data_IF_680029730119
#
_entry.id   IF_680029730119
#
_cell.length_a   1.000
_cell.length_b   1.000
_cell.length_c   1.000
_cell.angle_alpha   90.00
_cell.angle_beta   90.00
_cell.angle_gamma   90.00
#
_symmetry.space_group_name_H-M   'P 1'
#
loop_
_entity.id
_entity.type
_entity.pdbx_description
1 polymer ?
#
# COMPACT_ATOMS: atom_id res chain seq x y z
N UNK A 1 4.23 84.72 -31.23
CA UNK A 1 3.39 84.02 -32.10
C UNK A 1 4.05 83.12 -33.10
N UNK A 2 4.65 82.25 -32.99
CA UNK A 2 4.78 81.20 -33.85
C UNK A 2 4.69 79.57 -33.06
N UNK A 3 3.91 78.60 -34.35
CA UNK A 3 3.41 77.19 -33.67
C UNK A 3 4.59 76.75 -34.68
N UNK A 4 5.12 75.57 -34.38
CA UNK A 4 5.94 74.56 -35.27
C UNK A 4 5.11 73.56 -34.64
N UNK A 5 4.09 72.82 -34.74
CA UNK A 5 3.80 71.28 -35.43
C UNK A 5 5.10 70.07 -35.66
N UNK A 6 4.23 69.48 -35.11
CA UNK A 6 4.83 67.84 -34.66
C UNK A 6 5.14 67.39 -35.92
N UNK A 7 6.38 66.27 -35.95
CA UNK A 7 6.60 65.44 -36.81
C UNK A 7 7.05 64.37 -35.84
N UNK A 8 5.93 63.39 -36.12
CA UNK A 8 5.74 61.72 -35.26
C UNK A 8 7.04 61.09 -36.80
N UNK A 9 7.95 60.05 -35.68
CA UNK A 9 9.51 59.25 -36.16
C UNK A 9 8.13 57.74 -35.92
N UNK A 10 7.71 57.35 -37.09
CA UNK A 10 6.98 56.05 -36.46
C UNK A 10 7.70 54.80 -36.13
N UNK A 11 7.31 54.36 -34.91
CA UNK A 11 7.71 53.27 -34.18
C UNK A 11 7.89 52.13 -35.39
N UNK A 12 8.76 51.71 -35.60
CA UNK A 12 8.87 50.48 -35.98
C UNK A 12 8.70 49.07 -35.18
N UNK A 13 8.04 48.43 -34.70
CA UNK A 13 7.52 47.37 -33.85
C UNK A 13 8.07 46.06 -34.18
N UNK A 14 9.78 46.28 -33.87
CA UNK A 14 10.57 44.61 -34.21
C UNK A 14 9.40 43.71 -33.07
N UNK A 15 9.12 42.98 -34.04
CA UNK A 15 8.19 41.62 -33.14
C UNK A 15 9.47 40.93 -33.20
N UNK A 16 10.08 40.17 -31.96
CA UNK A 16 10.82 38.89 -31.83
C UNK A 16 9.90 38.04 -31.18
N UNK A 17 10.52 37.39 -32.15
CA UNK A 17 10.14 36.07 -32.53
C UNK A 17 11.25 34.72 -31.23
N UNK A 18 10.19 34.55 -30.09
CA UNK A 18 11.26 33.88 -29.03
C UNK A 18 10.30 32.45 -29.25
N UNK A 19 11.38 32.31 -29.42
CA UNK A 19 11.86 30.21 -30.06
C UNK A 19 11.41 30.05 -28.51
N UNK A 20 10.82 29.25 -28.03
CA UNK A 20 10.19 28.03 -26.84
C UNK A 20 11.27 27.34 -26.87
N UNK A 21 12.22 26.79 -26.80
CA UNK A 21 12.09 25.32 -26.67
C UNK A 21 11.61 24.79 -25.12
N UNK A 22 11.05 23.81 -25.56
CA UNK A 22 10.06 22.99 -24.67
C UNK A 22 10.56 21.79 -24.52
N UNK A 23 11.18 22.07 -22.66
CA UNK A 23 12.19 20.55 -22.24
C UNK A 23 10.58 19.61 -22.46
N UNK A 24 10.89 18.35 -22.86
CA UNK A 24 10.75 17.11 -22.79
C UNK A 24 10.39 16.69 -21.27
N UNK A 25 9.23 16.81 -20.69
CA UNK A 25 9.51 16.36 -19.17
C UNK A 25 8.91 15.06 -19.53
N UNK A 26 10.10 13.96 -19.21
CA UNK A 26 9.60 12.82 -19.29
C UNK A 26 8.91 12.50 -18.19
N UNK A 27 7.85 12.05 -17.96
CA UNK A 27 6.41 11.43 -16.77
C UNK A 27 7.50 10.41 -16.51
N UNK A 28 8.19 9.94 -15.70
CA UNK A 28 8.42 8.82 -15.35
C UNK A 28 7.28 8.32 -14.27
N UNK A 29 6.20 7.11 -14.84
CA UNK A 29 4.61 6.49 -14.27
C UNK A 29 5.61 5.92 -13.59
N UNK A 30 4.97 5.72 -12.27
CA UNK A 30 5.39 4.28 -11.50
C UNK A 30 4.76 3.33 -12.20
N UNK A 31 5.37 2.07 -12.41
CA UNK A 31 4.90 1.12 -12.60
C UNK A 31 4.49 0.58 -11.54
N UNK A 32 2.81 0.77 -11.38
CA UNK A 32 2.39 -0.03 -10.22
C UNK A 32 2.85 -1.55 -10.17
N UNK A 33 3.53 -1.76 -8.68
CA UNK A 33 3.59 -2.96 -8.63
C UNK A 33 2.71 -3.76 -8.66
N UNK A 34 2.71 -4.60 -9.35
CA UNK A 34 1.30 -5.54 -9.41
C UNK A 34 1.39 -6.28 -8.25
N UNK A 35 0.29 -6.31 -6.93
CA UNK A 35 0.60 -6.86 -5.61
C UNK A 35 -0.03 -7.88 -5.89
N UNK A 36 0.84 -9.56 -6.28
CA UNK A 36 0.68 -10.85 -6.36
C UNK A 36 -0.41 -10.89 -5.32
N UNK A 37 -1.31 -12.03 -5.96
CA UNK A 37 -2.56 -12.36 -5.10
C UNK A 37 -2.28 -13.27 -3.62
N UNK A 38 -0.86 -13.89 -3.57
CA UNK A 38 -0.43 -14.51 -2.84
C UNK A 38 1.05 -13.78 -2.45
N UNK A 39 1.54 -12.62 -1.59
CA UNK A 39 2.74 -12.06 -1.50
C UNK A 39 3.36 -12.60 -0.22
N UNK A 40 4.51 -12.84 -0.09
CA UNK A 40 5.33 -12.88 1.12
C UNK A 40 5.14 -11.37 2.09
N UNK A 41 4.86 -10.15 1.43
CA UNK A 41 5.63 -9.03 2.09
C UNK A 41 4.19 -8.50 3.14
N UNK A 42 3.00 -9.27 2.87
CA UNK A 42 1.77 -9.29 3.61
C UNK A 42 2.39 -9.42 5.18
N UNK A 43 2.93 -10.50 5.21
CA UNK A 43 3.39 -11.27 6.73
C UNK A 43 4.80 -10.66 6.93
N UNK A 44 5.30 -9.98 5.93
CA UNK A 44 6.70 -9.34 6.25
C UNK A 44 6.55 -8.09 7.05
N UNK A 45 5.14 -7.13 6.96
CA UNK A 45 4.46 -6.11 7.35
C UNK A 45 4.15 -6.45 8.64
N UNK A 46 3.77 -7.49 9.08
CA UNK A 46 3.27 -8.08 10.60
C UNK A 46 4.37 -7.48 11.60
N UNK A 47 3.88 -7.02 12.83
CA UNK A 47 4.22 -6.82 14.07
C UNK A 47 5.18 -8.08 14.22
N UNK A 48 7.00 -8.12 14.32
CA UNK A 48 7.51 -8.85 14.91
C UNK A 48 7.07 -10.08 15.73
N UNK A 49 6.32 -10.08 16.71
CA UNK A 49 5.50 -10.97 17.40
C UNK A 49 4.78 -11.90 16.45
N UNK A 50 3.60 -11.18 16.14
CA UNK A 50 2.24 -11.55 14.69
C UNK A 50 3.09 -12.63 13.98
N UNK A 51 4.29 -12.04 13.33
CA UNK A 51 5.13 -12.47 12.20
C UNK A 51 6.16 -14.10 12.65
N UNK A 52 6.08 -14.05 13.77
CA UNK A 52 6.68 -15.21 14.39
C UNK A 52 5.38 -15.73 14.55
N UNK A 53 4.53 -15.63 14.91
CA UNK A 53 3.84 -16.71 15.55
C UNK A 53 2.97 -17.35 13.58
N UNK A 54 2.67 -16.94 13.12
CA UNK A 54 2.59 -17.26 11.69
C UNK A 54 3.91 -17.63 11.25
N UNK A 55 5.02 -17.64 11.14
CA UNK A 55 6.22 -18.53 10.41
C UNK A 55 6.15 -19.94 11.74
N UNK A 56 6.31 -19.85 12.60
CA UNK A 56 6.00 -21.27 13.56
C UNK A 56 5.17 -22.16 12.84
N UNK A 57 3.75 -21.74 12.39
CA UNK A 57 2.58 -22.34 12.03
C UNK A 57 2.92 -23.05 10.25
N UNK A 58 3.97 -22.11 9.35
CA UNK A 58 3.96 -22.57 8.22
C UNK A 58 5.48 -23.69 8.58
N UNK A 59 5.75 -23.12 9.61
CA UNK A 59 7.49 -24.37 9.52
C UNK A 59 8.36 -23.57 8.45
N UNK A 60 8.25 -23.19 7.65
CA UNK A 60 9.13 -22.71 5.99
C UNK A 60 8.88 -21.53 5.81
N UNK A 61 8.16 -21.86 5.28
CA UNK A 61 7.40 -20.72 3.93
C UNK A 61 5.95 -20.31 4.51
N UNK A 62 5.77 -18.83 3.89
CA UNK A 62 4.18 -18.63 4.06
C UNK A 62 4.05 -17.51 3.14
N UNK A 63 2.61 -17.46 2.42
CA UNK A 63 2.33 -16.30 1.58
C UNK A 63 1.09 -16.58 2.05
N UNK A 64 1.11 -14.63 2.06
CA UNK A 64 -0.92 -14.37 2.83
C UNK A 64 -1.27 -13.42 1.28
N UNK A 65 -2.58 -13.83 1.53
CA UNK A 65 -3.21 -12.34 -0.15
C UNK A 65 -3.74 -11.36 1.19
N UNK A 66 -3.98 -10.37 0.50
CA UNK A 66 -3.84 -9.16 0.72
C UNK A 66 -4.96 -8.71 2.39
N UNK A 67 -6.24 -9.77 2.17
CA UNK A 67 -6.62 -9.46 3.58
C UNK A 67 -6.28 -10.14 4.71
N UNK A 68 -5.08 -10.82 4.48
CA UNK A 68 -4.91 -11.59 5.53
C UNK A 68 -4.83 -11.41 6.93
N UNK A 69 -4.51 -9.96 7.21
CA UNK A 69 -4.60 -9.18 8.16
C UNK A 69 -5.27 -7.94 8.21
N UNK A 70 -6.35 -7.84 9.27
CA UNK A 70 -7.33 -6.47 9.32
C UNK A 70 -6.72 -6.12 10.62
N UNK A 71 -6.54 -4.22 10.82
CA UNK A 71 -6.26 -3.88 11.88
C UNK A 71 -7.32 -2.69 12.08
N UNK A 72 -7.82 -2.97 13.49
CA UNK A 72 -8.87 -2.70 13.94
C UNK A 72 -8.48 -1.47 15.28
N UNK A 73 -9.52 -0.85 15.45
CA UNK A 73 -9.18 -0.12 16.76
C UNK A 73 -7.94 0.86 16.71
N UNK A 74 -7.62 1.70 15.62
CA UNK A 74 -6.28 2.31 15.34
C UNK A 74 -5.06 1.51 15.19
N UNK A 75 -5.30 0.00 14.67
CA UNK A 75 -4.22 -1.01 14.95
C UNK A 75 -3.81 -1.44 16.32
N UNK A 76 -4.50 -1.02 17.29
CA UNK A 76 -4.58 -1.77 18.70
C UNK A 76 -4.99 -3.21 18.72
N UNK A 77 -5.88 -4.04 17.56
CA UNK A 77 -6.14 -4.82 17.15
C UNK A 77 -6.04 -5.47 16.09
N UNK A 78 -5.08 -6.57 15.92
CA UNK A 78 -4.81 -7.08 14.38
C UNK A 78 -5.65 -8.44 14.38
N UNK A 79 -6.65 -8.43 13.66
CA UNK A 79 -7.87 -10.10 13.26
C UNK A 79 -6.87 -10.70 12.16
N UNK A 80 -5.70 -11.69 11.97
CA UNK A 80 -5.69 -12.86 11.21
C UNK A 80 -6.40 -13.50 10.91
N UNK A 81 -6.62 -13.92 9.60
CA UNK A 81 -7.59 -14.61 8.54
C UNK A 81 -7.16 -15.67 8.16
N UNK A 82 -6.78 -16.86 8.71
CA UNK A 82 -5.81 -17.75 7.86
C UNK A 82 -6.74 -18.52 6.62
N UNK A 83 -7.74 -18.53 5.83
CA UNK A 83 -7.98 -18.78 4.75
C UNK A 83 -7.14 -18.13 3.46
N UNK A 84 -6.87 -16.61 4.15
CA UNK A 84 -6.05 -16.34 2.74
C UNK A 84 -4.32 -16.19 3.35
N UNK A 85 -4.07 -17.15 4.13
CA UNK A 85 -2.76 -18.01 4.19
C UNK A 85 -1.84 -19.39 3.80
N UNK A 86 -1.24 -19.21 2.53
CA UNK A 86 -0.70 -20.12 2.31
C UNK A 86 0.43 -20.72 2.58
N UNK A 87 0.98 -21.60 3.21
CA UNK A 87 2.07 -22.60 3.50
C UNK A 87 2.46 -23.47 2.62
N UNK A 88 4.05 -23.55 2.38
CA UNK A 88 4.54 -24.59 0.94
C UNK A 88 4.18 -25.38 1.94
N UNK A 89 4.46 -25.97 2.76
CA UNK A 89 4.13 -27.57 3.84
C UNK A 89 3.18 -27.32 4.28
N UNK A 90 2.14 -28.06 4.70
CA UNK A 90 1.12 -27.74 5.32
C UNK A 90 -0.18 -27.03 4.66
N UNK A 91 -1.24 -26.75 5.61
CA UNK A 91 -2.59 -26.40 4.90
C UNK A 91 -3.57 -26.72 5.85
N UNK A 92 -4.41 -26.20 6.80
CA UNK A 92 -5.41 -27.14 7.16
C UNK A 92 -5.84 -26.21 8.06
N UNK A 93 -5.74 -24.42 7.62
CA UNK A 93 -6.82 -23.50 8.87
C UNK A 93 -7.86 -23.73 8.56
N UNK A 94 -8.51 -24.06 7.53
CA UNK A 94 -9.84 -24.37 7.64
C UNK A 94 -10.42 -25.33 7.74
N UNK A 95 -11.93 -25.61 8.90
CA UNK A 95 -12.34 -27.20 8.56
C UNK A 95 -14.00 -26.65 8.52
N UNK A 96 -14.26 -27.53 7.35
CA UNK A 96 -15.72 -27.21 6.49
C UNK A 96 -15.25 -25.91 5.94
N UNK A 97 -16.56 -25.34 6.78
CA UNK A 97 -17.15 -23.69 6.07
C UNK A 97 -16.50 -22.66 6.99
N UNK A 98 -15.76 -22.80 7.78
CA UNK A 98 -14.74 -22.06 8.88
C UNK A 98 -13.57 -21.90 8.86
N UNK A 99 -12.89 -20.95 9.42
CA UNK A 99 -11.56 -20.79 9.00
C UNK A 99 -11.27 -20.19 10.11
N UNK A 100 -9.39 -20.48 10.91
CA UNK A 100 -9.33 -20.52 11.67
C UNK A 100 -8.88 -18.45 11.94
N UNK A 101 -9.64 -17.84 12.48
CA UNK A 101 -9.48 -16.62 12.99
C UNK A 101 -8.67 -16.23 14.33
N UNK A 102 -7.51 -15.47 14.26
CA UNK A 102 -7.02 -15.27 15.31
C UNK A 102 -6.78 -13.47 15.84
N UNK A 103 -6.89 -12.91 16.89
CA UNK A 103 -6.82 -11.56 17.27
C UNK A 103 -5.86 -11.23 18.18
N UNK A 104 -4.95 -10.19 17.69
CA UNK A 104 -4.05 -9.95 19.01
C UNK A 104 -4.34 -8.71 18.94
N UNK A 105 -3.81 -8.43 20.37
CA UNK A 105 -4.39 -6.65 21.13
C UNK A 105 -2.90 -6.10 21.45
N UNK A 106 -2.78 -4.91 21.21
CA UNK A 106 -1.41 -4.39 21.32
C UNK A 106 -1.88 -4.14 23.55
N UNK A 107 -0.38 -4.67 23.78
CA UNK A 107 -0.40 -4.09 25.45
C UNK A 107 1.32 -4.53 25.73
N UNK A 108 1.51 -3.17 26.40
CA UNK A 108 2.64 -2.81 26.78
C UNK A 108 3.74 -2.75 25.63
N UNK A 109 3.58 -2.55 24.50
CA UNK A 109 4.51 -2.42 23.36
C UNK A 109 4.35 -3.00 22.44
N UNK A 110 4.03 -4.04 23.06
CA UNK A 110 3.83 -5.29 21.90
C UNK A 110 2.65 -6.02 21.92
N UNK A 111 2.54 -7.01 20.60
CA UNK A 111 1.29 -7.83 20.41
C UNK A 111 1.16 -9.21 21.01
N UNK A 112 -0.12 -9.48 21.70
CA UNK A 112 -0.28 -10.75 22.24
C UNK A 112 -1.60 -11.39 21.76
N UNK A 113 -1.81 -12.32 21.62
CA UNK A 113 -3.03 -13.33 21.15
C UNK A 113 -3.60 -13.27 22.43
N UNK A 114 -4.66 -12.38 22.14
CA UNK A 114 -5.99 -12.14 22.89
C UNK A 114 -7.18 -13.25 22.22
N UNK A 115 -7.29 -14.12 21.22
CA UNK A 115 -8.56 -14.64 21.18
C UNK A 115 -7.95 -15.51 19.48
N UNK A 116 -8.56 -17.03 19.61
CA UNK A 116 -8.07 -17.97 18.63
C UNK A 116 -9.68 -18.88 18.39
N UNK A 117 -9.95 -18.51 17.47
CA UNK A 117 -11.46 -19.05 16.99
C UNK A 117 -11.57 -19.67 15.91
N UNK A 118 -13.08 -20.74 15.11
CA UNK A 118 -13.02 -20.64 13.91
C UNK A 118 -14.32 -19.96 13.70
N UNK A 119 -14.28 -19.31 12.00
CA UNK A 119 -15.79 -18.42 12.05
C UNK A 119 -15.89 -18.55 10.61
N UNK A 120 -16.99 -18.14 9.86
CA UNK A 120 -16.88 -17.94 8.40
C UNK A 120 -16.05 -17.06 8.65
N UNK A 121 -15.71 -16.92 6.84
CA UNK A 121 -15.42 -15.36 6.33
C UNK A 121 -16.62 -14.75 6.17
N UNK A 122 -16.65 -13.90 7.57
CA UNK A 122 -17.47 -12.57 7.50
C UNK A 122 -16.09 -11.35 6.97
N UNK A 123 -16.54 -10.95 5.52
CA UNK A 123 -16.17 -9.89 4.97
C UNK A 123 -16.91 -8.05 5.41
#
# INVERSE_FOLDING_TARGET
MWSFRGQFPAIAACVSLVFVSTPHAFARGSQGGYDAPWNPEHIDRLPLEVRNAVAHMCRSSARAAHYFATYLENSRIIRLHFEHLHCSEGGGFCRGDTCLHQEYVAQGGQYRLMKSYYGRNDD
#
